data_IF_730951617573
#
_entry.id   IF_730951617573
#
_cell.length_a   1.000
_cell.length_b   1.000
_cell.length_c   1.000
_cell.angle_alpha   90.00
_cell.angle_beta   90.00
_cell.angle_gamma   90.00
#
_symmetry.space_group_name_H-M   'P 1'
#
loop_
_entity.id
_entity.type
_entity.pdbx_description
1 polymer ?
#
# COMPACT_ATOMS: atom_id res chain seq x y z
N UNK A 1 -32.63 -39.56 -22.12
CA UNK A 1 -31.42 -39.87 -22.73
C UNK A 1 -30.07 -39.15 -22.22
N UNK A 2 -28.97 -39.62 -21.58
CA UNK A 2 -28.12 -38.85 -21.32
C UNK A 2 -26.56 -39.20 -21.99
N UNK A 3 -25.79 -38.41 -22.19
CA UNK A 3 -24.30 -38.21 -23.15
C UNK A 3 -23.48 -37.51 -22.01
N UNK A 4 -22.39 -37.96 -21.82
CA UNK A 4 -20.91 -37.14 -20.88
C UNK A 4 -20.65 -36.22 -21.60
N UNK A 5 -20.60 -35.38 -20.12
CA UNK A 5 -20.87 -33.71 -20.21
C UNK A 5 -21.31 -33.03 -20.76
N UNK A 6 -22.86 -33.67 -20.55
CA UNK A 6 -24.08 -32.74 -20.91
C UNK A 6 -25.12 -33.21 -20.24
N UNK A 7 -26.19 -32.04 -20.35
CA UNK A 7 -27.41 -31.64 -19.52
C UNK A 7 -28.46 -33.08 -19.95
N UNK A 8 -28.57 -33.88 -18.85
CA UNK A 8 -29.52 -34.90 -18.74
C UNK A 8 -31.01 -34.26 -19.78
N UNK A 9 -31.24 -34.64 -21.04
CA UNK A 9 -32.50 -35.29 -21.44
C UNK A 9 -33.93 -35.58 -21.17
N UNK A 10 -34.87 -34.96 -20.58
CA UNK A 10 -35.96 -36.15 -20.54
C UNK A 10 -37.16 -35.36 -21.31
N UNK A 11 -37.47 -35.95 -21.91
CA UNK A 11 -38.70 -35.64 -23.05
C UNK A 11 -39.45 -37.10 -23.65
N UNK A 12 -40.62 -36.88 -23.87
CA UNK A 12 -41.33 -38.14 -24.65
C UNK A 12 -40.81 -38.55 -25.94
N UNK A 13 -40.71 -39.33 -26.51
CA UNK A 13 -40.43 -39.67 -27.71
C UNK A 13 -42.20 -40.86 -28.13
N UNK A 14 -42.57 -40.15 -29.19
CA UNK A 14 -43.72 -40.95 -29.50
C UNK A 14 -42.86 -41.69 -30.97
N UNK A 15 -43.29 -42.91 -30.56
CA UNK A 15 -42.61 -43.74 -31.72
C UNK A 15 -44.47 -44.64 -32.43
N UNK A 16 -44.87 -44.28 -33.48
CA UNK A 16 -45.73 -44.59 -34.56
C UNK A 16 -45.75 -46.18 -35.22
N UNK A 17 -46.65 -46.95 -34.83
CA UNK A 17 -46.22 -48.24 -35.40
C UNK A 17 -45.54 -49.03 -37.18
N UNK A 18 -46.18 -47.64 -37.94
CA UNK A 18 -46.07 -47.98 -38.95
C UNK A 18 -44.41 -47.65 -39.87
N UNK A 19 -43.36 -46.88 -38.81
CA UNK A 19 -42.14 -46.88 -39.92
C UNK A 19 -41.00 -47.93 -39.35
N UNK A 20 -40.71 -48.54 -40.33
CA UNK A 20 -39.60 -49.34 -40.17
C UNK A 20 -38.13 -48.69 -39.38
N UNK A 21 -38.34 -47.60 -39.27
CA UNK A 21 -37.16 -46.98 -38.88
C UNK A 21 -37.26 -45.60 -38.15
N UNK A 22 -37.02 -46.03 -36.70
CA UNK A 22 -37.31 -44.73 -35.93
C UNK A 22 -35.84 -43.62 -35.53
N UNK A 23 -36.14 -42.36 -36.05
CA UNK A 23 -34.65 -41.51 -36.08
C UNK A 23 -34.86 -40.75 -35.03
N UNK A 24 -34.72 -40.17 -33.63
CA UNK A 24 -35.03 -39.02 -33.13
C UNK A 24 -33.71 -38.31 -32.54
N UNK A 25 -33.22 -37.22 -33.62
CA UNK A 25 -32.53 -36.69 -33.11
C UNK A 25 -32.66 -34.99 -31.66
N UNK A 26 -31.91 -35.13 -30.67
CA UNK A 26 -32.28 -35.24 -29.46
C UNK A 26 -30.82 -33.96 -29.72
N UNK A 27 -31.10 -33.02 -29.51
CA UNK A 27 -30.05 -32.12 -29.23
C UNK A 27 -29.92 -31.70 -27.52
N UNK A 28 -28.45 -32.11 -27.20
CA UNK A 28 -27.93 -31.65 -26.38
C UNK A 28 -27.20 -30.48 -25.87
N UNK A 29 -27.05 -29.81 -24.75
CA UNK A 29 -26.77 -29.16 -24.38
C UNK A 29 -25.08 -29.34 -23.10
N UNK A 30 -24.23 -28.72 -23.35
CA UNK A 30 -23.15 -29.11 -22.51
C UNK A 30 -23.91 -28.74 -20.75
N UNK A 31 -22.95 -29.50 -20.26
CA UNK A 31 -22.75 -28.70 -19.01
C UNK A 31 -21.49 -27.48 -18.55
N UNK A 32 -22.14 -26.54 -18.07
CA UNK A 32 -21.23 -25.21 -18.01
C UNK A 32 -19.84 -25.85 -17.46
N UNK A 33 -18.76 -24.97 -17.72
CA UNK A 33 -17.27 -25.44 -16.83
C UNK A 33 -17.55 -24.44 -15.94
N UNK A 34 -16.83 -25.04 -15.25
CA UNK A 34 -16.11 -24.68 -13.79
C UNK A 34 -15.42 -23.60 -13.64
N UNK A 35 -16.11 -22.89 -12.80
CA UNK A 35 -15.19 -21.70 -12.85
C UNK A 35 -14.66 -20.90 -11.59
N UNK A 36 -14.37 -21.94 -10.57
CA UNK A 36 -14.26 -22.33 -9.05
C UNK A 36 -12.39 -21.20 -9.30
N UNK A 37 -11.98 -21.76 -9.66
CA UNK A 37 -10.00 -21.24 -10.03
C UNK A 37 -10.31 -19.25 -10.38
N UNK A 38 -10.93 -19.67 -11.34
CA UNK A 38 -11.52 -18.16 -11.95
C UNK A 38 -12.17 -17.29 -10.78
N UNK A 39 -13.17 -17.78 -9.87
CA UNK A 39 -13.67 -16.53 -8.82
C UNK A 39 -12.67 -16.76 -7.93
N UNK A 40 -11.70 -17.68 -7.69
CA UNK A 40 -10.91 -17.82 -6.37
C UNK A 40 -10.26 -16.27 -7.34
N UNK A 41 -9.06 -17.05 -8.43
CA UNK A 41 -8.21 -15.60 -8.93
C UNK A 41 -8.69 -14.38 -8.77
N UNK A 42 -10.27 -14.13 -9.17
CA UNK A 42 -10.29 -12.50 -8.92
C UNK A 42 -10.99 -12.31 -8.25
N UNK A 43 -10.90 -12.73 -6.99
CA UNK A 43 -11.29 -12.41 -5.20
C UNK A 43 -10.02 -12.11 -5.16
N UNK A 44 -9.13 -12.57 -5.45
CA UNK A 44 -7.85 -12.43 -4.80
C UNK A 44 -7.14 -11.34 -5.12
N UNK A 45 -7.59 -10.83 -6.62
CA UNK A 45 -7.08 -9.16 -7.31
C UNK A 45 -7.87 -8.49 -6.67
N UNK A 46 -9.12 -8.81 -6.34
CA UNK A 46 -10.11 -7.34 -5.93
C UNK A 46 -9.34 -7.03 -4.10
N UNK A 47 -9.05 -8.62 -3.86
CA UNK A 47 -8.43 -8.21 -2.39
C UNK A 47 -7.69 -7.80 -2.30
N UNK A 48 -6.37 -7.32 -3.84
CA UNK A 48 -5.69 -6.67 -2.78
C UNK A 48 -5.30 -4.54 -3.26
N UNK A 49 -4.79 -4.01 -2.69
CA UNK A 49 -4.88 -2.48 -2.53
C UNK A 49 -4.23 -2.34 -3.77
N UNK A 50 -4.40 -1.71 -5.16
CA UNK A 50 -4.28 -1.59 -6.29
C UNK A 50 -2.70 -0.35 -5.90
N UNK A 51 -3.02 0.57 -5.11
CA UNK A 51 -2.31 2.07 -4.71
C UNK A 51 -1.14 1.37 -4.25
N UNK A 52 -0.82 0.57 -4.13
CA UNK A 52 0.56 -0.23 -3.27
C UNK A 52 1.10 -0.66 -4.56
N UNK A 53 0.74 -0.82 -5.56
CA UNK A 53 1.68 -1.22 -6.70
C UNK A 53 2.15 -0.27 -7.92
N UNK A 54 3.29 -0.73 -8.64
CA UNK A 54 3.70 0.47 -9.42
C UNK A 54 2.71 0.42 -11.19
N UNK A 55 2.49 -0.59 -10.86
CA UNK A 55 1.02 -0.76 -12.22
C UNK A 55 -0.03 -2.21 -11.95
N UNK A 56 -1.35 -1.85 -11.87
CA UNK A 56 -1.49 -3.19 -11.96
C UNK A 56 -2.77 -3.32 -12.91
N UNK A 57 -2.35 -2.52 -14.22
CA UNK A 57 -3.15 -2.39 -15.43
C UNK A 57 -3.55 -4.34 -15.90
N UNK A 58 -2.15 -4.41 -15.95
CA UNK A 58 -2.22 -6.57 -16.14
C UNK A 58 -3.54 -7.15 -15.59
N UNK A 59 -3.36 -6.89 -13.94
CA UNK A 59 -4.63 -7.37 -13.44
C UNK A 59 -5.87 -7.24 -13.99
N UNK A 60 -5.96 -5.94 -13.62
CA UNK A 60 -7.23 -5.44 -14.61
C UNK A 60 -7.76 -5.79 -15.71
N UNK A 61 -6.55 -5.82 -16.77
CA UNK A 61 -6.95 -6.47 -17.97
C UNK A 61 -7.41 -8.12 -18.04
N UNK A 62 -6.60 -8.87 -17.47
CA UNK A 62 -7.04 -10.63 -17.20
C UNK A 62 -8.18 -10.75 -16.30
N UNK A 63 -8.47 -9.99 -15.35
CA UNK A 63 -10.01 -9.85 -14.85
C UNK A 63 -11.09 -9.58 -15.95
N UNK A 64 -10.75 -8.27 -16.66
CA UNK A 64 -11.36 -8.04 -17.74
C UNK A 64 -12.00 -9.23 -18.86
N UNK A 65 -11.03 -9.80 -19.27
CA UNK A 65 -10.75 -10.42 -19.90
C UNK A 65 -12.00 -11.94 -19.57
N UNK A 66 -12.32 -11.88 -18.62
CA UNK A 66 -12.72 -13.10 -18.19
C UNK A 66 -14.15 -13.55 -19.13
N UNK A 67 -14.32 -14.21 -19.67
CA UNK A 67 -15.37 -14.65 -20.35
C UNK A 67 -16.07 -15.81 -19.56
N UNK A 68 -17.84 -15.62 -19.08
CA UNK A 68 -18.77 -16.75 -19.33
C UNK A 68 -20.05 -17.50 -18.76
N UNK A 69 -19.27 -18.02 -20.34
CA UNK A 69 -20.58 -18.50 -20.82
C UNK A 69 -19.56 -19.82 -21.72
N UNK A 70 -18.57 -20.57 -21.21
CA UNK A 70 -17.79 -21.54 -21.67
C UNK A 70 -18.59 -22.46 -20.99
N UNK A 71 -18.75 -23.51 -21.72
CA UNK A 71 -19.25 -25.43 -21.49
C UNK A 71 -17.90 -26.20 -20.93
N UNK A 72 -17.85 -27.34 -20.35
CA UNK A 72 -17.09 -27.77 -19.77
C UNK A 72 -16.27 -28.51 -20.77
N UNK A 73 -16.55 -28.77 -22.07
CA UNK A 73 -15.26 -29.20 -23.18
C UNK A 73 -14.57 -28.15 -23.29
N UNK A 74 -14.77 -26.70 -22.53
CA UNK A 74 -13.62 -25.48 -23.08
C UNK A 74 -13.15 -25.36 -21.53
N UNK A 75 -12.97 -26.55 -20.66
CA UNK A 75 -12.78 -26.21 -19.23
C UNK A 75 -11.18 -25.64 -19.38
N UNK A 76 -10.16 -26.01 -20.64
CA UNK A 76 -9.00 -25.43 -20.38
C UNK A 76 -8.63 -24.15 -20.39
N UNK A 77 -9.75 -23.33 -21.44
CA UNK A 77 -9.89 -22.06 -21.45
C UNK A 77 -9.98 -20.98 -20.11
N UNK A 78 -11.18 -21.87 -19.62
CA UNK A 78 -11.19 -21.43 -18.06
C UNK A 78 -10.48 -21.37 -17.20
N UNK A 79 -9.33 -22.29 -16.95
CA UNK A 79 -8.30 -22.82 -16.37
C UNK A 79 -7.10 -21.40 -17.09
N UNK A 80 -7.09 -21.74 -18.01
CA UNK A 80 -5.93 -20.50 -18.55
C UNK A 80 -6.33 -19.26 -18.20
N UNK A 81 -7.66 -18.39 -18.44
CA UNK A 81 -8.39 -17.62 -17.77
C UNK A 81 -7.48 -17.01 -16.41
N UNK A 82 -8.25 -18.23 -15.39
CA UNK A 82 -7.44 -18.73 -14.04
C UNK A 82 -5.87 -17.85 -13.78
N UNK A 83 -5.36 -19.03 -14.51
CA UNK A 83 -3.74 -18.49 -14.36
C UNK A 83 -3.20 -17.30 -15.40
N UNK A 84 -4.14 -16.70 -16.24
CA UNK A 84 -3.83 -15.63 -16.54
C UNK A 84 -4.05 -14.37 -15.79
N UNK A 85 -4.86 -14.26 -14.72
CA UNK A 85 -4.84 -13.46 -13.54
C UNK A 85 -4.06 -13.65 -12.40
N UNK A 86 -3.93 -15.10 -12.37
CA UNK A 86 -3.03 -15.19 -10.85
C UNK A 86 -1.36 -15.24 -11.22
N UNK A 87 -0.99 -15.27 -12.69
CA UNK A 87 0.63 -14.93 -13.09
C UNK A 87 0.68 -12.97 -13.23
N UNK A 88 -0.71 -12.87 -13.96
CA UNK A 88 -0.52 -11.10 -13.20
C UNK A 88 -0.46 -10.77 -11.96
N UNK A 89 -0.99 -11.06 -11.06
CA UNK A 89 -1.32 -10.96 -9.63
C UNK A 89 0.41 -10.98 -9.14
N UNK A 90 1.17 -12.16 -9.50
CA UNK A 90 2.67 -12.84 -8.95
C UNK A 90 3.71 -11.36 -10.15
N UNK A 91 3.20 -11.00 -11.34
CA UNK A 91 4.18 -10.01 -11.71
C UNK A 91 3.96 -8.69 -11.19
N UNK A 92 3.52 -8.56 -10.22
CA UNK A 92 3.07 -7.26 -9.20
C UNK A 92 4.12 -6.72 -8.82
N UNK A 93 4.88 -5.73 -8.76
CA UNK A 93 5.72 -4.84 -8.27
C UNK A 93 5.49 -3.86 -7.05
N UNK A 94 5.43 -4.07 -6.00
CA UNK A 94 5.52 -2.80 -4.50
C UNK A 94 5.82 -1.18 -5.52
N UNK A 95 4.84 -0.62 -4.89
CA UNK A 95 5.84 1.23 -4.89
C UNK A 95 6.75 1.35 -4.38
N UNK A 96 7.85 1.61 -4.26
CA UNK A 96 9.06 2.21 -3.40
C UNK A 96 8.29 2.75 -1.90
N UNK A 97 8.90 2.38 -1.12
CA UNK A 97 8.45 3.33 0.31
C UNK A 97 8.74 4.80 0.09
N UNK A 98 8.35 5.99 1.12
CA UNK A 98 8.43 7.49 0.77
C UNK A 98 9.26 7.64 1.81
N UNK A 99 10.75 7.71 1.56
CA UNK A 99 12.06 8.75 2.43
C UNK A 99 11.84 9.91 2.38
N UNK A 100 11.37 10.31 2.02
CA UNK A 100 11.44 12.07 2.24
C UNK A 100 11.64 12.82 3.68
N UNK A 101 10.59 12.09 4.63
CA UNK A 101 10.84 12.47 6.48
C UNK A 101 12.07 11.98 6.14
N UNK A 102 12.90 11.18 6.05
CA UNK A 102 14.01 10.00 6.65
C UNK A 102 15.18 11.26 5.76
N UNK A 103 15.11 11.30 4.67
CA UNK A 103 16.25 12.24 3.78
C UNK A 103 16.08 14.00 4.59
N UNK A 104 14.93 14.53 5.01
CA UNK A 104 14.89 15.75 5.75
C UNK A 104 15.20 15.13 6.98
N UNK A 105 15.30 14.11 8.05
CA UNK A 105 15.54 14.28 9.08
C UNK A 105 17.38 14.22 8.87
N UNK A 106 17.86 13.52 8.10
CA UNK A 106 19.47 13.43 7.72
C UNK A 106 19.73 14.81 7.33
N UNK A 107 19.16 15.50 6.64
CA UNK A 107 19.37 16.86 6.19
C UNK A 107 19.49 17.57 7.91
N UNK A 108 18.73 17.77 8.51
CA UNK A 108 18.79 18.49 10.01
C UNK A 108 20.11 17.90 10.47
N UNK A 109 19.69 16.37 10.94
CA UNK A 109 21.21 15.61 11.45
C UNK A 109 22.73 16.22 10.73
N UNK A 110 22.91 16.27 9.35
CA UNK A 110 24.10 17.07 8.57
C UNK A 110 24.32 18.37 8.99
N UNK A 111 23.31 19.44 9.10
CA UNK A 111 23.14 20.82 9.35
C UNK A 111 23.69 21.45 11.14
N UNK A 112 23.79 20.23 11.98
CA UNK A 112 24.35 20.36 13.19
C UNK A 112 26.01 20.57 12.93
N UNK A 113 26.50 21.32 13.63
CA UNK A 113 27.94 21.91 14.18
C UNK A 113 28.08 20.09 15.11
N UNK A 114 28.32 19.07 15.06
CA UNK A 114 28.99 18.27 15.97
C UNK A 114 29.75 18.36 16.99
N UNK A 115 30.53 19.69 17.19
CA UNK A 115 31.73 19.79 17.77
C UNK A 115 30.62 21.20 19.23
N UNK A 116 29.60 21.23 18.62
CA UNK A 116 28.43 22.07 19.96
C UNK A 116 28.03 21.25 20.89
N UNK A 117 27.76 20.04 20.79
CA UNK A 117 27.11 19.14 21.58
C UNK A 117 28.36 17.99 22.56
N UNK A 118 27.57 17.98 23.34
CA UNK A 118 28.39 16.87 24.25
C UNK A 118 29.07 15.48 23.93
N UNK A 119 27.87 14.87 23.52
CA UNK A 119 27.74 13.76 22.46
C UNK A 119 26.74 13.55 21.15
N UNK A 120 27.29 13.53 20.02
CA UNK A 120 26.38 14.06 19.21
C UNK A 120 26.69 12.24 18.33
N UNK A 121 26.84 10.82 19.63
CA UNK A 121 27.30 9.54 18.78
C UNK A 121 25.80 8.94 18.44
N UNK A 122 24.81 9.41 19.63
CA UNK A 122 23.53 8.74 19.08
C UNK A 122 22.32 9.07 17.83
N UNK A 123 22.96 10.72 17.46
CA UNK A 123 22.44 10.61 16.12
C UNK A 123 23.40 10.29 14.93
N UNK A 124 24.40 9.96 14.75
CA UNK A 124 25.73 9.20 13.93
C UNK A 124 25.13 7.83 13.97
N UNK A 125 24.74 7.07 15.11
CA UNK A 125 24.02 5.85 14.94
C UNK A 125 22.63 6.08 14.18
N UNK A 126 21.95 6.65 14.77
CA UNK A 126 19.97 6.45 14.13
C UNK A 126 20.83 7.09 12.84
N UNK A 127 21.28 8.17 12.23
CA UNK A 127 21.21 7.91 10.78
C UNK A 127 22.04 7.02 9.92
N UNK A 128 23.54 6.16 10.70
CA UNK A 128 23.85 5.22 10.26
C UNK A 128 22.95 3.84 9.90
N UNK A 129 21.67 4.02 10.96
CA UNK A 129 21.10 2.60 11.43
C UNK A 129 19.63 2.30 10.08
N UNK A 130 19.73 3.76 9.24
CA UNK A 130 18.90 3.79 7.84
C UNK A 130 19.02 2.52 7.12
N UNK A 131 17.89 2.06 6.67
CA UNK A 131 17.87 0.75 5.87
C UNK A 131 17.19 1.77 4.55
N UNK A 132 17.46 1.55 3.27
CA UNK A 132 16.86 1.88 2.26
C UNK A 132 16.32 0.97 0.96
N UNK A 133 15.63 1.02 0.25
CA UNK A 133 14.93 0.02 -0.41
C UNK A 133 13.81 -0.62 -0.07
N UNK A 134 13.16 -0.27 0.78
CA UNK A 134 11.94 -0.91 1.33
C UNK A 134 10.44 -0.39 0.07
N UNK A 135 9.83 -1.26 0.54
CA UNK A 135 8.49 -0.99 -0.10
C UNK A 135 7.12 -0.24 0.43
N UNK A 136 6.43 0.32 -0.47
CA UNK A 136 5.15 0.61 0.41
C UNK A 136 4.06 -0.06 2.08
N UNK A 137 4.92 -1.26 1.61
CA UNK A 137 4.00 -1.69 2.43
C UNK A 137 4.63 -2.03 3.70
N UNK A 138 6.08 -1.08 3.81
CA UNK A 138 7.09 -1.43 4.99
C UNK A 138 7.06 0.24 5.69
N UNK A 139 5.94 1.22 5.30
CA UNK A 139 6.52 2.69 5.13
C UNK A 139 6.63 3.05 6.96
N UNK A 140 5.54 1.85 7.24
CA UNK A 140 5.84 2.43 8.50
C UNK A 140 7.47 2.26 9.65
N UNK A 141 8.14 1.54 9.02
CA UNK A 141 9.42 1.49 9.82
C UNK A 141 10.33 2.17 9.03
N UNK A 142 9.93 2.46 7.91
CA UNK A 142 10.46 4.34 7.29
C UNK A 142 10.06 5.44 8.10
N UNK A 143 8.60 5.41 8.37
CA UNK A 143 8.67 6.11 9.28
C UNK A 143 9.48 6.46 10.66
N UNK A 144 9.47 5.16 11.04
CA UNK A 144 10.46 4.99 12.13
C UNK A 144 11.73 5.64 12.33
N UNK A 145 12.58 5.23 11.51
CA UNK A 145 13.73 5.68 10.92
C UNK A 145 13.89 7.46 10.92
N UNK A 146 13.05 7.86 10.36
CA UNK A 146 12.84 9.08 10.57
C UNK A 146 12.78 9.62 12.15
N UNK A 147 11.56 9.21 12.76
CA UNK A 147 11.53 9.63 13.91
C UNK A 147 12.86 9.32 14.94
N UNK A 148 13.25 8.18 14.46
CA UNK A 148 14.77 7.42 15.87
C UNK A 148 15.85 8.76 15.35
N UNK A 149 16.06 9.24 14.37
CA UNK A 149 17.15 10.22 14.16
C UNK A 149 16.40 11.38 14.72
N UNK A 150 15.00 12.28 14.73
CA UNK A 150 14.44 13.45 14.98
C UNK A 150 14.41 13.13 16.74
N UNK A 151 14.63 11.69 16.91
CA UNK A 151 14.55 11.51 18.70
C UNK A 151 16.09 11.84 19.16
N UNK A 152 16.50 11.69 18.50
CA UNK A 152 18.07 11.20 18.62
C UNK A 152 18.83 13.08 18.37
N UNK A 153 18.29 13.83 17.60
CA UNK A 153 18.61 15.48 17.60
C UNK A 153 18.00 16.45 18.65
N UNK A 154 16.64 15.59 18.97
CA UNK A 154 16.08 16.22 20.22
C UNK A 154 16.40 16.11 21.60
N UNK A 155 17.20 15.07 21.58
CA UNK A 155 18.09 14.58 22.87
C UNK A 155 19.11 15.49 23.17
N UNK A 156 19.73 16.19 22.21
CA UNK A 156 21.11 16.76 21.99
C UNK A 156 21.50 17.41 23.11
N UNK A 157 22.27 17.48 24.12
CA UNK A 157 22.81 18.34 24.97
C UNK A 157 23.71 19.29 24.31
N UNK A 158 23.86 20.56 24.22
CA UNK A 158 24.81 22.01 23.77
C UNK A 158 26.04 21.63 25.24
N UNK A 159 27.41 21.75 24.68
CA UNK A 159 28.03 21.91 25.43
C UNK A 159 28.33 23.65 25.80
N UNK A 160 28.60 23.94 26.80
CA UNK A 160 28.85 24.98 27.87
C UNK A 160 29.78 25.79 26.69
N UNK A 161 29.23 26.96 27.06
CA UNK A 161 29.79 28.35 25.93
C UNK A 161 31.32 28.49 26.81
N UNK A 162 32.43 28.15 25.82
CA UNK A 162 33.86 28.96 26.84
C UNK A 162 34.08 29.82 26.81
N UNK A 163 34.00 30.36 28.13
CA UNK A 163 34.08 31.41 29.17
C UNK A 163 35.29 31.76 28.46
N UNK A 164 35.67 32.35 27.77
CA UNK A 164 37.15 33.05 27.62
C UNK A 164 37.90 33.86 28.58
N UNK A 165 38.80 33.31 29.47
CA UNK A 165 38.93 34.07 30.48
C UNK A 165 40.07 35.51 29.72
N UNK A 166 39.31 36.38 29.74
CA UNK A 166 40.31 37.16 29.16
C UNK A 166 39.32 39.12 29.37
N UNK A 167 40.48 39.54 29.94
CA UNK A 167 40.56 41.29 30.56
C UNK A 167 38.94 40.87 31.56
N UNK A 168 39.50 41.86 32.75
CA UNK A 168 38.80 42.69 33.86
C UNK A 168 38.33 43.97 32.95
N UNK A 169 36.99 44.25 33.08
CA UNK A 169 36.68 45.53 32.53
C UNK A 169 35.05 45.24 33.85
N UNK A 170 35.50 45.89 34.82
CA UNK A 170 34.40 46.52 35.66
C UNK A 170 33.22 47.12 35.02
N UNK A 171 32.17 46.60 34.97
CA UNK A 171 30.99 47.14 34.26
C UNK A 171 29.80 46.36 34.92
N UNK A 172 28.80 46.86 35.72
CA UNK A 172 27.64 46.45 36.60
C UNK A 172 26.53 45.60 35.79
N UNK A 173 27.00 44.28 35.89
CA UNK A 173 26.17 43.36 35.47
C UNK A 173 24.36 43.51 36.03
N UNK A 174 23.69 44.20 34.87
CA UNK A 174 21.91 44.02 35.53
C UNK A 174 21.71 42.74 34.73
N UNK A 175 21.15 41.81 35.42
CA UNK A 175 20.89 40.65 35.29
C UNK A 175 19.52 40.68 33.92
N UNK A 176 19.99 40.08 33.13
CA UNK A 176 19.14 39.77 31.89
C UNK A 176 18.74 38.48 31.87
N UNK A 177 18.22 37.14 32.48
CA UNK A 177 17.92 35.92 32.67
C UNK A 177 16.84 35.84 31.22
N UNK A 178 16.76 36.17 30.35
CA UNK A 178 15.60 36.01 29.20
C UNK A 178 16.21 34.48 28.91
N UNK A 179 15.43 33.44 29.44
CA UNK A 179 15.47 31.87 28.96
C UNK A 179 14.84 31.88 27.14
N UNK A 180 16.15 32.25 26.47
CA UNK A 180 15.78 32.33 25.12
C UNK A 180 15.15 30.87 24.42
N UNK A 181 15.62 29.64 25.28
CA UNK A 181 15.75 28.64 25.10
C UNK A 181 14.47 27.82 25.65
N UNK A 182 13.91 28.61 25.95
CA UNK A 182 12.36 28.08 26.33
C UNK A 182 11.33 28.99 25.13
N UNK A 183 11.72 29.73 24.53
CA UNK A 183 10.94 30.35 23.46
C UNK A 183 11.21 29.69 21.91
N UNK A 184 12.31 28.73 21.67
CA UNK A 184 12.79 27.97 20.75
C UNK A 184 12.17 26.85 21.35
N UNK A 185 11.88 25.96 22.08
CA UNK A 185 10.77 24.79 22.35
C UNK A 185 9.43 24.85 22.23
N UNK A 186 8.98 26.44 22.11
CA UNK A 186 7.89 26.51 22.14
C UNK A 186 7.34 26.45 20.72
N UNK A 187 8.04 26.67 20.02
CA UNK A 187 7.60 27.30 18.63
C UNK A 187 7.75 26.21 18.01
N UNK A 188 8.51 24.84 18.49
CA UNK A 188 8.06 23.33 17.41
C UNK A 188 7.49 22.79 17.77
N UNK A 189 6.41 23.07 19.32
CA UNK A 189 5.07 22.11 19.21
C UNK A 189 3.52 22.91 18.39
N UNK A 190 3.97 24.17 18.04
CA UNK A 190 2.64 24.42 17.48
C UNK A 190 2.44 24.20 16.09
N UNK A 191 3.46 23.77 15.12
CA UNK A 191 3.54 23.49 13.56
C UNK A 191 2.76 21.90 13.05
N UNK A 192 2.23 21.34 14.14
CA UNK A 192 2.10 20.02 13.58
C UNK A 192 0.67 19.30 13.78
N UNK A 193 -0.35 20.97 14.42
CA UNK A 193 -1.92 20.62 14.41
C UNK A 193 -2.71 21.55 13.41
N UNK A 194 -2.68 21.42 12.39
CA UNK A 194 -3.15 22.09 11.38
C UNK A 194 -3.39 21.98 9.66
N UNK A 195 -3.47 20.01 9.85
CA UNK A 195 -3.96 19.21 8.35
C UNK A 195 -4.43 18.68 8.70
N UNK A 196 -6.31 18.34 9.14
CA UNK A 196 -6.65 17.40 9.47
C UNK A 196 -8.40 18.10 9.87
N UNK A 197 -8.92 18.78 9.33
CA UNK A 197 -10.63 18.76 9.03
C UNK A 197 -11.34 19.27 8.14
N UNK A 198 -11.07 19.25 6.79
CA UNK A 198 -12.13 19.79 6.00
C UNK A 198 -12.68 18.70 4.83
N UNK A 199 -12.98 17.50 5.35
CA UNK A 199 -14.31 17.15 4.50
C UNK A 199 -15.48 16.04 4.91
N UNK A 200 -16.03 16.80 5.58
CA UNK A 200 -17.65 16.44 5.86
C UNK A 200 -18.24 17.40 5.47
N UNK A 201 -19.41 16.60 4.94
CA UNK A 201 -20.94 18.08 5.11
C UNK A 201 -20.77 19.03 3.49
N UNK A 202 -21.50 18.10 2.65
CA UNK A 202 -22.12 18.53 1.82
C UNK A 202 -23.44 16.92 0.94
N UNK A 203 -24.12 16.38 2.03
CA UNK A 203 -25.43 15.66 1.17
C UNK A 203 -26.61 16.35 2.11
N UNK A 204 -27.44 17.24 1.55
CA UNK A 204 -28.47 17.23 2.11
C UNK A 204 -29.19 18.01 0.98
N UNK A 205 -30.54 17.38 0.03
CA UNK A 205 -31.66 18.09 -0.70
C UNK A 205 -31.97 18.59 -2.23
N UNK A 206 -32.70 17.14 -2.56
CA UNK A 206 -33.84 17.71 -3.38
C UNK A 206 -34.75 16.76 -3.34
N UNK A 207 -35.98 17.01 -2.43
CA UNK A 207 -37.14 16.23 -2.72
C UNK A 207 -37.84 17.04 -3.19
N UNK A 208 -38.40 16.74 -4.30
CA UNK A 208 -39.66 17.01 -5.24
C UNK A 208 -39.66 16.03 -6.02
#
# INVERSE_FOLDING_TARGET
VTADNCKAYTGNITITADAATHTQTVAMTYLPADYTKVDEAVAKANALNKDNYKDFTAVEAAVNAVVRDKNITEQSEVDAMAKAIEDAIAALQYKDADYTKVDAAIAKANALKKDDYKDFSGVETAVKAVVRGKNITEQSEVDKMAKAIEDAIAALEKKPASIKPGTSDNSPQTGDTSNLALWLALLFVSGSAAIGTTVVSRKKKYNR
#
